data_IF_633927503988
#
_entry.id   IF_633927503988
#
_cell.length_a   1.000
_cell.length_b   1.000
_cell.length_c   1.000
_cell.angle_alpha   90.00
_cell.angle_beta   90.00
_cell.angle_gamma   90.00
#
_symmetry.space_group_name_H-M   'P 1'
#
loop_
_entity.id
_entity.type
_entity.pdbx_description
1 polymer ?
#
# COMPACT_ATOMS: atom_id res chain seq x y z
N UNK A 1 -15.26 2.64 30.13
CA UNK A 1 -14.85 4.00 29.50
C UNK A 1 -14.45 3.32 27.93
N UNK A 2 -14.88 3.63 27.18
CA UNK A 2 -14.13 3.29 25.55
C UNK A 2 -13.53 4.50 25.77
N UNK A 3 -12.45 4.11 24.82
CA UNK A 3 -11.65 5.59 24.35
C UNK A 3 -11.93 5.98 22.87
N UNK A 4 -11.18 6.94 22.38
CA UNK A 4 -11.56 7.49 21.33
C UNK A 4 -9.66 7.03 20.69
N UNK A 5 -10.17 6.45 19.08
CA UNK A 5 -8.65 6.45 18.94
C UNK A 5 -7.35 7.87 19.04
N UNK A 6 -7.92 8.64 19.26
CA UNK A 6 -6.99 9.87 19.36
C UNK A 6 -6.50 10.20 20.94
N UNK A 7 -7.34 9.50 22.23
CA UNK A 7 -7.02 10.05 23.24
C UNK A 7 -5.43 8.84 23.26
N UNK A 8 -5.11 8.01 22.71
CA UNK A 8 -3.80 7.00 22.69
C UNK A 8 -3.55 6.80 21.11
N UNK A 9 -2.90 7.55 20.42
CA UNK A 9 -3.07 7.29 18.39
C UNK A 9 -1.88 5.81 18.83
N UNK A 10 -0.71 6.32 19.71
CA UNK A 10 0.32 5.23 19.82
C UNK A 10 -0.49 3.77 20.01
N UNK A 11 -0.96 3.78 20.63
CA UNK A 11 -1.84 3.01 21.42
C UNK A 11 -3.03 2.12 20.40
N UNK A 12 -3.66 2.81 19.93
CA UNK A 12 -4.85 2.44 18.69
C UNK A 12 -4.03 1.97 17.82
N UNK A 13 -3.00 2.28 17.33
CA UNK A 13 -2.07 2.48 16.16
C UNK A 13 -1.46 0.31 16.60
N UNK A 14 -1.04 0.07 17.69
CA UNK A 14 -0.50 -1.42 18.07
C UNK A 14 -1.95 -2.44 18.55
N UNK A 15 -3.20 -1.68 18.65
CA UNK A 15 -4.41 -2.64 19.01
C UNK A 15 -5.44 -2.78 17.63
N UNK A 16 -4.72 -1.74 16.66
CA UNK A 16 -5.82 -1.36 15.37
C UNK A 16 -5.50 -3.17 14.73
N UNK A 17 -6.52 -3.36 14.04
CA UNK A 17 -6.59 -4.58 12.84
C UNK A 17 -7.38 -4.29 11.61
N UNK A 18 -6.82 -4.96 10.98
CA UNK A 18 -7.94 -5.03 9.55
C UNK A 18 -8.48 -6.05 9.84
N UNK A 19 -10.13 -5.32 9.36
CA UNK A 19 -11.14 -6.55 9.38
C UNK A 19 -10.97 -7.53 8.26
N UNK A 20 -11.06 -8.94 8.71
CA UNK A 20 -10.79 -9.91 7.39
C UNK A 20 -11.80 -9.88 6.62
N UNK A 21 -11.26 -9.98 4.81
CA UNK A 21 -11.63 -10.14 3.98
C UNK A 21 -12.86 -10.65 3.65
N UNK A 22 -14.08 -9.85 3.00
CA UNK A 22 -15.67 -10.56 3.15
C UNK A 22 -15.53 -11.42 1.88
N UNK A 23 -15.48 -12.29 1.30
CA UNK A 23 -15.47 -12.48 -0.30
C UNK A 23 -17.17 -13.07 -0.76
N UNK A 24 -18.10 -12.95 -1.21
CA UNK A 24 -18.84 -13.29 -2.20
C UNK A 24 -18.83 -14.57 -2.97
N UNK A 25 -20.16 -15.60 -3.26
CA UNK A 25 -20.05 -16.32 -3.72
C UNK A 25 -19.20 -16.84 -4.86
N UNK A 26 -19.86 -15.86 -5.83
CA UNK A 26 -19.00 -15.64 -7.31
C UNK A 26 -17.14 -15.55 -7.48
N UNK A 27 -16.57 -15.74 -6.52
CA UNK A 27 -15.26 -15.40 -6.48
C UNK A 27 -14.32 -16.23 -6.74
N UNK A 28 -13.50 -16.07 -7.64
CA UNK A 28 -12.29 -17.24 -7.58
C UNK A 28 -11.73 -17.72 -6.72
N UNK A 29 -11.99 -19.01 -6.66
CA UNK A 29 -11.17 -19.79 -5.14
C UNK A 29 -9.65 -19.12 -4.93
N UNK A 30 -9.10 -18.72 -3.89
CA UNK A 30 -7.50 -18.42 -3.97
C UNK A 30 -7.13 -20.23 -4.00
N UNK A 31 -6.13 -20.27 -4.95
CA UNK A 31 -5.38 -21.55 -5.20
C UNK A 31 -4.44 -21.89 -3.92
N UNK A 32 -4.97 -22.71 -2.40
CA UNK A 32 -4.35 -22.82 -1.21
C UNK A 32 -3.06 -23.17 -1.65
N UNK A 33 -1.87 -22.74 -0.87
CA UNK A 33 -0.12 -22.65 -0.90
C UNK A 33 0.30 -22.89 -2.19
N UNK A 34 -0.43 -22.15 -3.24
CA UNK A 34 -0.06 -22.10 -4.39
C UNK A 34 -0.30 -20.90 -5.38
N UNK A 35 1.12 -20.66 -6.37
CA UNK A 35 0.82 -19.26 -7.17
C UNK A 35 -0.54 -19.29 -8.23
N UNK A 36 -1.04 -18.38 -8.17
CA UNK A 36 -1.87 -17.90 -9.19
C UNK A 36 -1.26 -17.84 -10.65
N UNK A 37 -2.25 -18.90 -11.26
CA UNK A 37 -1.87 -18.21 -12.80
C UNK A 37 -2.75 -17.45 -13.58
N UNK A 38 -3.14 -16.48 -12.49
CA UNK A 38 -3.92 -15.48 -13.41
C UNK A 38 -3.44 -14.28 -13.21
N UNK A 39 -2.09 -14.21 -12.40
CA UNK A 39 -1.59 -12.68 -12.85
C UNK A 39 -0.98 -12.48 -14.39
N UNK A 40 -2.15 -11.86 -15.46
CA UNK A 40 -1.61 -11.90 -16.74
C UNK A 40 -1.22 -10.23 -16.96
N UNK A 41 -0.38 -9.19 -15.92
CA UNK A 41 -0.55 -8.13 -16.32
C UNK A 41 0.65 -8.22 -17.97
N UNK A 42 -0.05 -6.83 -17.95
CA UNK A 42 0.79 -6.69 -19.07
C UNK A 42 1.99 -5.69 -18.97
N UNK A 43 3.06 -6.38 -19.62
CA UNK A 43 4.74 -5.70 -19.31
C UNK A 43 4.78 -5.58 -20.79
N UNK A 44 5.30 -4.36 -20.97
CA UNK A 44 5.97 -3.72 -22.48
C UNK A 44 7.51 -4.03 -22.14
N UNK A 45 8.44 -4.72 -22.42
CA UNK A 45 9.87 -5.04 -22.75
C UNK A 45 10.67 -3.45 -22.75
N UNK A 46 11.21 -3.01 -22.22
CA UNK A 46 12.19 -1.94 -22.52
C UNK A 46 13.80 -2.76 -21.78
N UNK A 47 14.27 -2.59 -22.78
CA UNK A 47 15.79 -2.55 -22.35
C UNK A 47 16.67 -1.97 -21.29
N UNK A 48 15.92 -1.25 -21.07
CA UNK A 48 16.59 -0.07 -19.88
C UNK A 48 16.04 -0.59 -18.54
N UNK A 49 15.71 -2.01 -18.47
CA UNK A 49 15.00 -2.07 -17.29
C UNK A 49 15.91 -3.11 -16.36
N UNK A 50 17.18 -2.48 -15.74
CA UNK A 50 17.93 -3.13 -15.30
C UNK A 50 17.94 -2.83 -13.62
N UNK A 51 16.86 -3.69 -12.85
CA UNK A 51 17.05 -4.36 -11.67
C UNK A 51 18.15 -5.35 -11.44
N UNK A 52 19.35 -4.91 -10.52
CA UNK A 52 20.40 -5.58 -10.43
C UNK A 52 20.69 -5.98 -9.08
N UNK A 53 19.98 -5.50 -8.17
CA UNK A 53 19.77 -5.78 -6.69
C UNK A 53 18.32 -5.81 -6.01
N UNK A 54 17.78 -7.16 -5.76
CA UNK A 54 16.65 -6.94 -4.37
C UNK A 54 17.29 -7.24 -3.34
N UNK A 55 16.98 -6.22 -2.22
CA UNK A 55 17.55 -6.44 -1.15
C UNK A 55 16.25 -6.56 -0.29
N UNK A 56 15.72 -7.54 1.05
CA UNK A 56 14.96 -7.92 1.73
C UNK A 56 15.38 -6.98 2.66
N UNK A 57 14.01 -6.50 3.52
CA UNK A 57 14.75 -5.83 5.31
C UNK A 57 14.85 -6.59 5.96
N UNK A 58 15.51 -7.16 6.15
CA UNK A 58 15.80 -8.17 7.82
C UNK A 58 15.07 -7.65 8.85
N UNK A 59 15.57 -8.79 9.94
CA UNK A 59 14.66 -8.52 10.94
C UNK A 59 14.69 -7.66 11.73
N UNK A 60 15.90 -6.72 12.06
CA UNK A 60 15.69 -5.24 12.26
C UNK A 60 14.35 -4.60 11.78
N UNK A 61 14.22 -4.44 10.82
CA UNK A 61 12.73 -3.65 10.33
C UNK A 61 11.74 -3.42 11.40
N UNK A 62 10.80 -4.22 12.12
CA UNK A 62 10.19 -4.56 12.81
C UNK A 62 10.57 -3.09 14.25
N UNK A 63 12.23 -3.43 14.49
CA UNK A 63 12.85 -2.88 15.81
C UNK A 63 12.83 -1.50 15.30
N UNK A 64 13.26 -1.25 14.00
CA UNK A 64 12.94 0.66 13.32
C UNK A 64 11.88 1.33 13.07
N UNK A 65 10.84 0.12 13.23
CA UNK A 65 9.12 0.79 13.05
C UNK A 65 9.16 1.12 14.45
N UNK A 66 9.33 0.27 15.32
CA UNK A 66 8.55 0.49 16.45
C UNK A 66 9.54 2.03 17.46
N UNK A 67 10.81 1.73 16.87
CA UNK A 67 11.34 2.84 17.36
C UNK A 67 10.58 4.13 16.38
N UNK A 68 10.44 4.39 15.27
CA UNK A 68 9.99 4.98 14.38
C UNK A 68 8.61 5.90 15.28
N UNK A 69 7.66 4.98 15.61
CA UNK A 69 6.60 4.97 16.41
C UNK A 69 6.69 5.62 17.90
N UNK A 70 7.83 5.02 18.38
CA UNK A 70 8.06 5.75 19.50
C UNK A 70 8.37 7.27 19.80
N UNK A 71 8.71 7.23 18.77
CA UNK A 71 9.66 8.84 18.64
C UNK A 71 8.31 9.83 18.01
N UNK A 72 7.39 9.45 17.26
CA UNK A 72 7.09 10.17 16.16
C UNK A 72 5.17 10.36 16.94
N UNK A 73 4.41 8.75 17.63
CA UNK A 73 3.57 9.25 17.52
C UNK A 73 3.01 9.33 18.62
N UNK A 74 2.16 10.25 19.38
CA UNK A 74 1.64 10.20 20.68
C UNK A 74 0.75 9.29 21.11
N UNK A 75 1.28 9.08 22.47
CA UNK A 75 0.62 8.16 23.29
C UNK A 75 -0.10 9.14 24.67
N UNK A 76 -0.01 10.37 24.27
CA UNK A 76 -1.34 11.41 25.21
C UNK A 76 -2.55 11.73 24.62
N UNK A 77 -3.22 12.07 25.20
CA UNK A 77 -4.87 12.32 24.17
C UNK A 77 -4.15 13.43 24.03
N UNK A 78 -4.98 13.90 22.23
CA UNK A 78 -4.17 15.00 21.56
C UNK A 78 -5.39 16.24 21.83
N UNK A 79 -6.13 16.44 23.18
CA UNK A 79 -6.75 17.21 23.51
C UNK A 79 -7.94 16.92 23.00
N UNK A 80 -9.33 17.85 23.93
CA UNK A 80 -10.91 17.88 23.51
C UNK A 80 -10.83 18.35 22.09
N UNK A 81 -10.16 19.29 21.98
CA UNK A 81 -10.67 19.71 19.85
C UNK A 81 -10.41 19.12 19.08
N UNK A 82 -9.63 17.80 19.03
CA UNK A 82 -9.21 16.69 18.29
C UNK A 82 -10.34 15.91 18.44
N UNK A 83 -11.00 16.10 16.97
CA UNK A 83 -12.11 14.47 16.77
C UNK A 83 -11.71 13.11 16.09
N UNK A 84 -11.95 11.97 16.53
CA UNK A 84 -11.66 10.99 15.28
C UNK A 84 -12.08 11.31 14.14
N UNK A 85 -12.79 12.15 13.85
CA UNK A 85 -13.77 12.17 12.24
C UNK A 85 -13.19 14.14 12.43
N UNK A 86 -12.63 14.40 11.49
CA UNK A 86 -12.52 15.44 10.88
C UNK A 86 -13.28 16.18 9.99
N UNK A 87 -14.07 17.18 10.48
CA UNK A 87 -15.56 17.81 10.10
C UNK A 87 -15.58 18.67 9.32
N UNK A 88 -14.10 19.42 8.89
CA UNK A 88 -13.90 19.60 7.73
C UNK A 88 -13.18 19.07 6.23
N UNK A 89 -12.73 18.08 6.50
CA UNK A 89 -11.98 17.06 5.50
C UNK A 89 -12.89 15.60 5.51
N UNK A 90 -13.56 15.47 6.30
CA UNK A 90 -14.78 14.50 6.64
C UNK A 90 -13.57 12.94 6.64
N UNK A 91 -12.21 13.15 6.67
CA UNK A 91 -11.82 12.02 7.18
C UNK A 91 -11.45 11.26 8.86
N UNK A 92 -11.55 9.92 8.83
CA UNK A 92 -11.67 9.40 9.89
C UNK A 92 -11.24 7.82 10.11
N UNK A 93 -10.76 7.84 11.77
CA UNK A 93 -9.99 6.74 11.85
C UNK A 93 -11.32 5.54 11.60
N UNK A 94 -11.24 4.41 10.46
CA UNK A 94 -11.44 3.32 9.91
C UNK A 94 -11.35 1.78 10.38
N UNK A 95 -10.21 1.58 10.82
CA UNK A 95 -9.97 0.38 10.85
C UNK A 95 -10.47 0.34 12.56
N UNK A 96 -11.10 -1.23 12.76
CA UNK A 96 -11.29 -1.40 14.24
C UNK A 96 -10.00 -1.77 15.17
N UNK A 97 -10.75 -1.69 16.39
CA UNK A 97 -9.68 -1.92 17.32
C UNK A 97 -10.02 -3.38 18.30
N UNK A 98 -9.51 -4.13 18.55
CA UNK A 98 -9.91 -5.28 19.40
C UNK A 98 -10.34 -4.93 20.65
N UNK A 99 -9.84 -4.22 21.46
CA UNK A 99 -9.90 -4.18 22.96
C UNK A 99 -10.63 -2.69 23.33
N UNK A 100 -10.10 -1.70 22.85
CA UNK A 100 -9.81 -0.15 23.91
C UNK A 100 -10.51 1.07 23.06
N UNK A 101 -10.35 0.95 21.77
CA UNK A 101 -10.66 1.94 21.12
C UNK A 101 -12.20 2.17 20.33
N UNK A 102 -13.19 2.79 20.20
CA UNK A 102 -14.39 3.09 19.74
C UNK A 102 -14.42 3.49 18.10
N UNK A 103 -13.60 2.63 17.64
CA UNK A 103 -14.07 2.94 16.01
C UNK A 103 -15.00 2.82 15.36
N UNK A 104 -16.01 3.85 14.71
CA UNK A 104 -17.16 3.57 14.11
C UNK A 104 -16.83 3.17 12.73
N UNK A 105 -16.66 1.92 12.26
CA UNK A 105 -16.61 1.44 10.77
C UNK A 105 -17.81 0.99 10.29
N UNK A 106 -18.12 1.19 9.03
CA UNK A 106 -19.45 0.78 8.33
C UNK A 106 -18.16 -0.66 7.39
N UNK A 107 -19.03 -1.72 7.62
CA UNK A 107 -18.44 -2.86 6.84
C UNK A 107 -18.77 -2.43 5.26
N UNK A 108 -17.73 -2.67 4.76
CA UNK A 108 -18.12 -2.52 3.18
C UNK A 108 -19.04 -3.78 2.79
N UNK A 109 -19.35 -3.46 1.50
CA UNK A 109 -20.18 -5.05 1.02
C UNK A 109 -19.02 -5.92 0.64
N UNK A 110 -19.28 -7.52 0.95
CA UNK A 110 -18.36 -8.74 0.69
C UNK A 110 -17.94 -8.49 -0.96
N UNK A 111 -16.66 -8.84 -1.06
CA UNK A 111 -16.19 -8.55 -2.53
C UNK A 111 -16.49 -9.59 -3.34
N UNK A 112 -17.28 -9.03 -4.73
CA UNK A 112 -17.96 -9.85 -5.52
C UNK A 112 -16.96 -9.42 -6.78
N UNK A 113 -16.27 -8.68 -6.90
CA UNK A 113 -15.55 -7.71 -8.13
C UNK A 113 -14.22 -6.93 -7.61
N UNK A 114 -13.61 -6.74 -8.13
CA UNK A 114 -12.10 -5.67 -8.04
C UNK A 114 -12.45 -4.71 -7.36
N UNK A 115 -13.91 -4.01 -8.23
CA UNK A 115 -13.86 -2.41 -7.41
C UNK A 115 -14.45 -2.76 -6.00
N UNK A 116 -14.89 -3.67 -5.59
CA UNK A 116 -15.30 -3.90 -4.28
C UNK A 116 -13.80 -3.67 -3.41
N UNK A 117 -13.02 -4.57 -4.01
CA UNK A 117 -11.99 -4.64 -2.91
C UNK A 117 -11.57 -3.33 -3.09
N UNK A 118 -11.32 -2.75 -4.05
CA UNK A 118 -10.35 -1.17 -4.06
C UNK A 118 -11.25 -0.14 -3.30
N UNK A 119 -12.36 -0.89 -2.94
CA UNK A 119 -13.56 -0.02 -1.42
C UNK A 119 -12.57 -0.49 0.06
N UNK A 120 -12.59 -1.54 -0.11
CA UNK A 120 -11.96 -2.02 1.04
C UNK A 120 -10.65 -1.60 1.52
N UNK A 121 -9.90 -1.61 0.49
CA UNK A 121 -8.25 -1.08 0.63
C UNK A 121 -8.62 0.39 1.23
N UNK A 122 -9.32 1.41 0.40
CA UNK A 122 -9.69 2.95 0.69
C UNK A 122 -10.16 2.91 2.26
N UNK A 123 -11.26 2.16 1.97
CA UNK A 123 -12.17 2.42 3.23
C UNK A 123 -11.00 2.26 4.72
N UNK A 124 -10.25 1.17 4.74
CA UNK A 124 -10.21 0.75 5.99
C UNK A 124 -8.28 0.91 6.28
N UNK A 125 -7.61 0.71 5.09
CA UNK A 125 -6.08 0.82 5.55
C UNK A 125 -5.68 2.32 5.16
N UNK A 126 -6.29 2.82 3.73
CA UNK A 126 -5.75 4.37 3.07
C UNK A 126 -6.36 5.33 4.08
N UNK A 127 -7.43 5.43 4.91
CA UNK A 127 -8.36 6.71 4.87
C UNK A 127 -7.89 6.75 6.35
N UNK A 128 -7.53 5.96 7.38
CA UNK A 128 -6.75 5.23 8.33
C UNK A 128 -5.21 5.87 8.38
N UNK A 129 -4.91 5.43 7.13
CA UNK A 129 -3.09 6.00 7.17
C UNK A 129 -3.22 7.64 7.21
N UNK A 130 -3.96 8.00 6.20
CA UNK A 130 -4.18 9.19 6.20
C UNK A 130 -4.54 10.38 6.77
N UNK A 131 -5.80 9.91 7.98
CA UNK A 131 -5.76 10.62 9.59
C UNK A 131 -4.72 10.51 10.07
N UNK A 132 -4.45 9.17 10.12
CA UNK A 132 -3.19 9.42 11.80
C UNK A 132 -2.14 10.35 10.93
N UNK A 133 -1.53 10.22 9.38
CA UNK A 133 -0.70 11.17 8.90
C UNK A 133 -0.65 12.12 9.34
N UNK A 134 -2.00 12.83 9.18
CA UNK A 134 -2.32 14.01 9.09
C UNK A 134 -2.51 14.89 10.73
N UNK A 135 -2.77 14.17 11.46
CA UNK A 135 -2.56 13.93 13.00
C UNK A 135 -1.10 14.56 13.49
N UNK A 136 -0.03 12.83 12.83
CA UNK A 136 0.96 13.54 13.57
C UNK A 136 1.76 14.35 12.58
N UNK A 137 1.69 14.46 11.68
CA UNK A 137 2.15 15.43 10.20
C UNK A 137 0.63 16.20 10.20
N UNK A 138 0.54 17.60 10.78
CA UNK A 138 -0.16 18.54 9.87
C UNK A 138 0.20 19.26 9.03
N UNK A 139 1.59 19.70 8.38
CA UNK A 139 1.85 19.93 7.04
C UNK A 139 1.56 19.37 5.91
N UNK A 140 1.00 17.84 6.50
CA UNK A 140 0.78 17.15 5.39
C UNK A 140 -0.83 16.73 4.81
N UNK A 141 -1.12 18.03 5.23
CA UNK A 141 -3.34 18.54 4.69
C UNK A 141 -3.18 18.10 3.74
N UNK A 142 -2.31 19.02 2.97
CA UNK A 142 -2.74 18.81 1.86
C UNK A 142 -2.54 17.72 0.76
N UNK A 143 -2.05 16.80 1.71
CA UNK A 143 -1.75 15.41 0.85
C UNK A 143 -2.81 14.26 1.45
N UNK A 144 -3.02 13.65 0.30
CA UNK A 144 -4.15 12.46 0.02
C UNK A 144 -4.10 11.20 -0.84
N UNK A 145 -4.90 10.33 -0.35
CA UNK A 145 -4.90 8.96 -1.35
C UNK A 145 -5.25 9.29 -2.45
N UNK A 146 -4.94 9.41 -3.51
CA UNK A 146 -6.45 9.42 -4.93
C UNK A 146 -5.80 8.11 -5.81
N UNK A 147 -6.89 8.39 -6.53
CA UNK A 147 -6.45 7.30 -7.94
C UNK A 147 -6.83 7.24 -9.07
N UNK A 148 -6.00 7.44 -10.18
CA UNK A 148 -6.40 8.02 -11.74
C UNK A 148 -8.08 7.24 -12.06
N UNK A 149 -8.51 7.97 -12.34
CA UNK A 149 -9.84 7.59 -12.93
C UNK A 149 -9.34 6.91 -14.40
N UNK A 150 -8.41 7.26 -15.11
CA UNK A 150 -8.31 7.28 -17.00
C UNK A 150 -8.13 5.22 -16.91
N UNK A 151 -8.99 4.62 -17.84
CA UNK A 151 -8.71 3.34 -17.45
C UNK A 151 -7.66 2.46 -18.39
N UNK A 152 -7.09 2.17 -17.35
CA UNK A 152 -5.39 0.98 -17.87
C UNK A 152 -6.01 -0.25 -18.35
N UNK A 153 -5.44 -0.77 -19.12
CA UNK A 153 -5.44 -2.11 -19.34
C UNK A 153 -6.06 -3.73 -18.67
N UNK A 154 -4.78 -3.40 -17.21
CA UNK A 154 -4.97 -3.95 -16.51
C UNK A 154 -5.96 -3.92 -15.35
N UNK A 155 -6.28 -2.84 -15.05
CA UNK A 155 -7.62 -2.28 -14.00
C UNK A 155 -8.08 -3.04 -13.34
N UNK A 156 -8.67 -4.18 -14.19
CA UNK A 156 -9.52 -5.69 -13.78
C UNK A 156 -8.46 -6.39 -12.67
N UNK A 157 -7.20 -6.30 -12.48
CA UNK A 157 -6.10 -6.93 -11.74
C UNK A 157 -5.48 -6.41 -11.23
N UNK A 158 -5.34 -4.62 -11.27
CA UNK A 158 -4.12 -3.95 -10.98
C UNK A 158 -4.32 -2.84 -10.57
N UNK A 159 -4.71 -2.17 -9.37
CA UNK A 159 -5.29 -0.95 -9.14
C UNK A 159 -4.03 -0.36 -8.46
N UNK A 160 -3.90 0.97 -9.05
CA UNK A 160 -2.92 1.93 -8.33
C UNK A 160 -3.65 3.36 -7.39
N UNK A 161 -3.12 3.36 -6.34
CA UNK A 161 -3.11 4.36 -5.34
C UNK A 161 -2.17 5.11 -5.10
N UNK A 162 -2.42 6.54 -4.87
CA UNK A 162 -1.11 7.40 -4.58
C UNK A 162 -1.31 8.85 -3.92
N UNK A 163 -0.33 8.90 -2.65
CA UNK A 163 -0.31 9.44 -1.40
C UNK A 163 0.31 10.52 -2.08
N UNK A 164 0.02 11.86 -2.53
CA UNK A 164 0.64 13.14 -2.91
C UNK A 164 -0.05 14.23 -2.55
N UNK A 165 0.52 15.01 -2.94
CA UNK A 165 0.10 16.81 -2.59
C UNK A 165 -1.13 16.59 -4.06
N UNK A 166 -2.36 16.98 -3.44
CA UNK A 166 -3.93 17.00 -3.70
C UNK A 166 -4.40 18.53 -4.07
N UNK A 167 -3.68 19.27 -3.46
CA UNK A 167 -4.04 20.90 -3.38
C UNK A 167 -3.82 21.37 -4.36
N UNK A 168 -2.01 21.46 -4.54
CA UNK A 168 -1.49 22.61 -4.70
C UNK A 168 -1.08 22.06 -6.30
N UNK A 169 -1.82 21.01 -6.94
CA UNK A 169 -1.79 20.41 -8.26
C UNK A 169 -2.35 19.74 -9.26
N UNK A 170 -3.41 21.25 -9.86
CA UNK A 170 -4.52 20.32 -10.79
C UNK A 170 -4.48 19.43 -11.60
N UNK A 171 -3.13 18.53 -12.07
CA UNK A 171 -3.09 17.38 -12.07
C UNK A 171 -1.74 16.13 -10.95
N UNK A 172 -2.29 16.24 -10.24
CA UNK A 172 -1.63 15.77 -9.20
C UNK A 172 -0.13 15.06 -9.35
N UNK A 173 1.24 16.06 -9.65
CA UNK A 173 2.13 15.89 -9.81
C UNK A 173 3.11 14.74 -9.03
N UNK A 174 2.53 13.52 -9.07
CA UNK A 174 2.87 12.39 -8.79
C UNK A 174 4.91 12.71 -7.89
N UNK A 175 4.90 13.23 -7.21
CA UNK A 175 6.72 13.90 -6.98
C UNK A 175 7.16 12.38 -6.37
N UNK A 176 8.73 13.22 -6.31
CA UNK A 176 9.44 12.15 -5.33
C UNK A 176 9.41 11.67 -4.10
N UNK A 177 8.42 12.56 -3.58
CA UNK A 177 8.10 11.51 -2.37
C UNK A 177 7.08 11.37 -1.70
N UNK A 178 6.56 10.80 -2.82
CA UNK A 178 4.81 10.43 -3.36
C UNK A 178 5.33 9.14 -3.09
N UNK A 179 3.88 8.40 -2.58
CA UNK A 179 3.72 6.38 -2.46
C UNK A 179 2.76 6.12 -3.46
N UNK A 180 3.34 4.76 -4.02
CA UNK A 180 2.39 4.12 -5.34
C UNK A 180 2.17 3.34 -4.23
N UNK A 181 0.94 2.66 -3.88
CA UNK A 181 0.52 2.02 -3.13
C UNK A 181 -0.74 0.99 -4.54
N UNK A 182 0.91 -0.20 -5.01
CA UNK A 182 -0.18 -1.39 -6.14
C UNK A 182 -0.80 -2.14 -5.12
N UNK A 183 -2.32 -2.35 -5.69
CA UNK A 183 -3.38 -3.34 -5.02
C UNK A 183 -3.26 -4.56 -6.47
N UNK A 184 -3.92 -5.56 -6.20
CA UNK A 184 -3.98 -6.93 -6.89
C UNK A 184 -4.86 -7.67 -5.57
N UNK A 185 -5.94 -8.42 -6.22
CA UNK A 185 -6.66 -9.37 -5.56
C UNK A 185 -6.05 -10.68 -5.20
N UNK A 186 -6.43 -11.50 -3.89
CA UNK A 186 -5.38 -12.75 -3.59
C UNK A 186 -5.68 -13.96 -4.66
N UNK A 187 -6.28 -13.38 -5.01
CA UNK A 187 -7.01 -14.43 -6.21
C UNK A 187 -5.58 -14.36 -6.78
N UNK A 188 -5.07 -13.62 -7.48
CA UNK A 188 -4.17 -12.80 -8.61
C UNK A 188 -2.89 -12.82 -7.99
N UNK A 189 -2.83 -12.25 -6.66
CA UNK A 189 -1.47 -12.23 -6.13
C UNK A 189 -1.71 -12.94 -4.70
N UNK A 190 -1.33 -13.94 -4.92
CA UNK A 190 -1.58 -14.89 -3.75
C UNK A 190 -0.61 -14.80 -2.99
N UNK A 191 -0.40 -15.37 -1.20
CA UNK A 191 0.79 -15.97 -0.85
C UNK A 191 1.95 -15.73 -1.03
N UNK A 192 1.58 -16.89 -1.48
CA UNK A 192 2.95 -17.80 -2.20
C UNK A 192 3.48 -16.43 -3.54
N UNK A 193 2.97 -16.43 -4.06
CA UNK A 193 3.18 -15.18 -4.99
C UNK A 193 3.77 -13.99 -4.44
N UNK A 194 3.50 -13.40 -3.52
CA UNK A 194 4.08 -11.94 -2.73
C UNK A 194 4.75 -12.30 -1.97
N UNK A 195 5.22 -14.01 -1.51
CA UNK A 195 6.65 -14.01 -0.88
C UNK A 195 7.75 -14.40 -2.07
N UNK A 196 7.01 -15.17 -3.02
CA UNK A 196 8.07 -15.05 -4.32
C UNK A 196 8.76 -13.54 -5.43
N UNK A 197 7.80 -12.58 -5.03
CA UNK A 197 7.63 -11.15 -5.35
C UNK A 197 8.57 -10.45 -3.99
N UNK A 198 8.86 -11.09 -3.04
CA UNK A 198 9.75 -10.01 -1.79
C UNK A 198 11.24 -10.83 -2.09
N UNK A 199 11.32 -12.31 -2.63
CA UNK A 199 12.42 -13.17 -2.33
C UNK A 199 12.91 -12.66 -4.10
N UNK A 200 12.69 -12.07 -4.87
CA UNK A 200 13.30 -12.05 -5.84
C UNK A 200 14.37 -11.22 -5.82
N UNK A 201 15.71 -11.55 -6.48
CA UNK A 201 17.08 -10.52 -6.21
C UNK A 201 16.89 -10.08 -7.65
N UNK A 202 16.84 -10.23 -8.17
CA UNK A 202 16.98 -9.32 -9.77
C UNK A 202 16.33 -9.39 -11.36
N UNK A 203 15.95 -8.98 -12.01
CA UNK A 203 15.05 -9.41 -13.28
C UNK A 203 16.03 -10.11 -14.13
N UNK A 204 15.12 -10.87 -14.72
CA UNK A 204 16.04 -11.13 -16.02
C UNK A 204 16.24 -10.22 -16.74
N UNK A 205 17.77 -10.80 -17.65
CA UNK A 205 18.07 -9.66 -18.76
C UNK A 205 17.62 -10.14 -20.00
N UNK A 206 16.81 -9.21 -20.73
CA UNK A 206 16.69 -9.26 -22.21
C UNK A 206 15.29 -9.78 -22.80
N UNK A 207 15.33 -9.79 -23.58
CA UNK A 207 13.76 -10.41 -23.91
C UNK A 207 12.90 -11.16 -24.12
N UNK A 208 13.31 -11.86 -22.62
CA UNK A 208 12.44 -13.33 -21.99
C UNK A 208 11.36 -12.90 -21.60
N UNK A 209 10.83 -14.15 -22.04
CA UNK A 209 9.05 -13.91 -21.25
C UNK A 209 8.86 -14.17 -19.68
N UNK A 210 8.47 -13.12 -18.97
CA UNK A 210 8.54 -12.82 -17.84
C UNK A 210 7.48 -13.23 -16.99
N UNK A 211 7.73 -14.21 -15.85
CA UNK A 211 7.00 -14.80 -15.51
C UNK A 211 6.26 -13.91 -14.15
N UNK A 212 4.86 -14.51 -13.32
CA UNK A 212 3.89 -13.35 -12.79
C UNK A 212 4.96 -12.52 -12.11
N UNK A 213 5.70 -12.84 -11.40
CA UNK A 213 6.62 -12.14 -10.10
C UNK A 213 7.26 -11.34 -11.07
N UNK A 214 7.95 -11.46 -11.84
CA UNK A 214 8.96 -10.59 -13.07
C UNK A 214 8.04 -9.64 -13.14
N UNK A 215 7.07 -9.88 -13.86
CA UNK A 215 6.11 -9.09 -14.42
C UNK A 215 5.16 -7.87 -13.35
N UNK A 216 4.96 -8.27 -12.42
CA UNK A 216 4.32 -7.45 -10.98
C UNK A 216 5.97 -6.01 -10.57
N UNK A 217 6.83 -6.91 -10.84
CA UNK A 217 7.95 -5.84 -10.86
C UNK A 217 8.28 -4.88 -11.84
N UNK A 218 7.95 -5.36 -12.85
CA UNK A 218 8.54 -4.95 -13.86
C UNK A 218 7.50 -2.98 -14.36
N UNK A 219 6.19 -3.97 -13.66
CA UNK A 219 5.16 -3.24 -13.89
C UNK A 219 5.05 -1.92 -12.78
N UNK A 220 5.50 -1.97 -11.62
CA UNK A 220 6.13 -1.28 -10.38
C UNK A 220 7.20 -0.63 -11.33
N UNK A 221 8.34 -0.63 -11.26
CA UNK A 221 8.99 -0.19 -11.98
C UNK A 221 8.45 0.80 -13.42
N UNK A 222 8.14 0.59 -13.93
CA UNK A 222 7.57 1.11 -15.63
C UNK A 222 6.82 2.24 -14.61
N UNK A 223 5.56 1.93 -13.56
CA UNK A 223 4.85 3.16 -12.57
C UNK A 223 5.88 4.37 -12.64
N UNK A 224 6.85 3.79 -11.47
CA UNK A 224 7.43 4.45 -10.95
C UNK A 224 8.80 5.53 -11.79
N UNK A 225 9.09 4.67 -12.35
CA UNK A 225 9.89 5.81 -13.16
C UNK A 225 9.22 6.87 -13.78
N UNK A 226 8.23 6.36 -14.48
CA UNK A 226 6.97 7.27 -15.46
C UNK A 226 6.63 8.32 -14.67
N UNK A 227 5.99 7.94 -13.12
CA UNK A 227 5.89 8.77 -12.12
C UNK A 227 6.81 9.73 -11.00
N UNK A 228 7.75 9.50 -11.48
CA UNK A 228 9.29 10.10 -10.73
C UNK A 228 8.93 9.55 -9.01
N UNK A 229 8.11 8.37 -8.43
CA UNK A 229 7.61 7.60 -7.46
C UNK A 229 8.68 6.73 -7.41
N UNK A 230 9.68 7.01 -6.18
CA UNK A 230 10.34 5.72 -5.64
C UNK A 230 9.45 4.63 -4.08
N UNK A 231 8.93 5.43 -3.53
CA UNK A 231 8.27 5.16 -2.79
C UNK A 231 6.64 3.93 -2.93
N UNK A 232 6.98 2.46 -2.96
CA UNK A 232 6.68 1.21 -2.94
C UNK A 232 5.51 1.01 -2.11
N UNK A 233 4.72 0.84 -1.83
CA UNK A 233 3.45 -0.35 -1.21
C UNK A 233 2.82 -1.47 -2.37
N UNK A 234 3.03 -2.53 -1.86
CA UNK A 234 2.56 -4.10 -2.90
C UNK A 234 1.73 -4.57 -2.01
N UNK A 235 0.05 -4.71 -2.24
CA UNK A 235 -0.97 -5.18 -1.18
C UNK A 235 -1.85 -5.97 -2.23
N UNK A 236 -2.13 -7.37 -1.03
CA UNK A 236 -3.69 -8.53 -1.48
C UNK A 236 -4.81 -7.96 -0.30
N UNK A 237 -4.43 -6.82 0.19
CA UNK A 237 -5.46 -6.32 1.18
C UNK A 237 -5.19 -7.62 2.28
N UNK A 238 -4.90 -8.40 2.69
CA UNK A 238 -4.18 -9.77 3.53
C UNK A 238 -3.03 -9.57 3.45
N UNK A 239 -2.06 -9.58 2.60
CA UNK A 239 -0.53 -8.95 3.07
C UNK A 239 -0.05 -7.61 2.50
N UNK A 240 1.18 -7.13 2.90
CA UNK A 240 1.49 -6.26 2.46
C UNK A 240 2.94 -6.33 2.17
N UNK A 241 3.60 -5.79 1.40
CA UNK A 241 5.04 -5.20 1.22
C UNK A 241 5.61 -4.15 0.58
N UNK A 242 6.16 -3.32 1.92
CA UNK A 242 6.91 -2.26 1.48
C UNK A 242 7.92 -1.81 0.52
N UNK A 243 8.31 -0.71 0.06
CA UNK A 243 9.65 -0.59 -0.82
C UNK A 243 9.95 0.53 -0.88
N UNK A 244 11.42 0.73 -1.50
CA UNK A 244 11.62 1.73 -1.78
C UNK A 244 13.15 1.01 -3.68
N UNK A 245 12.61 2.05 -4.00
CA UNK A 245 13.60 2.04 -5.54
C UNK A 245 14.62 3.14 -4.78
N UNK A 246 16.30 2.56 -4.94
CA UNK A 246 17.60 3.24 -4.72
C UNK A 246 17.50 4.52 -6.00
N UNK A 247 17.75 6.03 -5.77
CA UNK A 247 17.91 7.21 -6.56
C UNK A 247 19.19 6.46 -7.38
N UNK A 248 19.23 5.77 -8.05
CA UNK A 248 20.25 5.83 -9.40
C UNK A 248 20.53 7.08 -10.59
N UNK A 249 21.51 7.81 -10.78
CA UNK A 249 21.85 8.97 -11.66
C UNK A 249 21.22 8.00 -12.96
N UNK A 250 20.76 9.08 -13.64
CA UNK A 250 20.01 9.09 -14.78
C UNK A 250 20.56 8.30 -16.17
N UNK A 251 21.48 7.90 -16.27
CA UNK A 251 22.59 6.92 -17.17
C UNK A 251 22.62 5.61 -17.22
N UNK A 252 22.69 5.71 -15.71
CA UNK A 252 23.46 3.90 -15.87
C UNK A 252 22.38 3.50 -14.12
N UNK A 253 21.15 3.40 -14.75
CA UNK A 253 20.04 2.61 -13.78
C UNK A 253 20.49 1.41 -13.26
N UNK A 254 21.56 1.35 -11.78
CA UNK A 254 21.14 0.11 -10.92
C UNK A 254 20.49 0.67 -10.11
N UNK A 255 19.10 -0.09 -10.00
CA UNK A 255 18.16 -0.14 -8.72
C UNK A 255 18.67 -1.24 -7.38
N UNK A 256 18.55 -0.63 -6.26
CA UNK A 256 18.36 -1.73 -5.13
C UNK A 256 16.67 -1.63 -4.56
N UNK A 257 16.06 -2.72 -4.24
CA UNK A 257 15.03 -2.30 -4.03
C UNK A 257 14.69 -3.29 -2.78
N UNK A 258 14.60 -2.18 -1.62
CA UNK A 258 14.10 -2.90 -0.39
C UNK A 258 13.07 -3.03 0.18
N UNK A 259 12.77 -4.35 0.43
CA UNK A 259 11.12 -5.06 0.58
C UNK A 259 10.74 -5.75 2.20
N UNK A 260 10.06 -5.39 2.71
CA UNK A 260 9.66 -5.35 4.04
C UNK A 260 8.15 -6.67 3.88
N UNK A 261 7.86 -7.71 4.70
CA UNK A 261 6.47 -8.00 4.63
C UNK A 261 5.86 -7.92 6.48
N UNK A 262 4.91 -6.96 6.24
CA UNK A 262 3.77 -7.26 7.53
C UNK A 262 2.93 -8.69 7.83
N UNK A 263 3.41 -9.22 8.97
CA UNK A 263 2.78 -10.23 9.11
C UNK A 263 1.48 -10.07 10.06
#
# INVERSE_FOLDING_TARGET
MAWWGIDDLRGYMKDAILPELKYGGDIPTCPPGHKSHRNTLSTRFKRQRHLTGMQCLGDGFDSSVNNWIIANVPNTSLGSYLRDKDEQTGEILTVPSARKFKINSTLPAPVREFNRLWAWVDHFPLRTVQRILHIIFPQSKDWGFFSETQPHYDDHIFKEFYFTDIVHSPTPEIASNSVLVACQPPWVLSDEDMWQFTELQSLPAGNLRLRGKERLWSKLWDICVRKQCFYFIVTSYQQWAFGVFSNGDLPNFTFSAVVAKAV
#
